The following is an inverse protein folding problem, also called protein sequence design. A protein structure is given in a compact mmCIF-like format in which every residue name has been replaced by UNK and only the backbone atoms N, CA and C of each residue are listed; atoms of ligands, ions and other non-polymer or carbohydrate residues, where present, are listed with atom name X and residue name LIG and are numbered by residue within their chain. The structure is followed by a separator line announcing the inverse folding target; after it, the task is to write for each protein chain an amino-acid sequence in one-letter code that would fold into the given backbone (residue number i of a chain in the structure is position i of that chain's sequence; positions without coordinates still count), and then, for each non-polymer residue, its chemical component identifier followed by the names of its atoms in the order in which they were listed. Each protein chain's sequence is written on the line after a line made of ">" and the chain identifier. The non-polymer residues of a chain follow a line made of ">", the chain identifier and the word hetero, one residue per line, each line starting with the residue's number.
data_IF_988624955875
#
_entry.id   IF_988624955875
#
_cell.length_a   1.000
_cell.length_b   1.000
_cell.length_c   1.000
_cell.angle_alpha   90.00
_cell.angle_beta   90.00
_cell.angle_gamma   90.00
#
_symmetry.space_group_name_H-M   'P 1'
#
loop_
_entity.id
_entity.type
_entity.pdbx_description
1 polymer ?
#
# COMPACT_ATOMS: atom_id res chain seq x y z
N UNK A 1 -15.12 -6.48 -7.47
CA UNK A 1 -15.60 -5.27 -7.87
C UNK A 1 -15.36 -5.66 -9.80
N UNK A 2 -15.81 -5.26 -10.47
CA UNK A 2 -15.60 -5.40 -12.28
C UNK A 2 -15.64 -3.78 -12.50
N UNK A 3 -14.51 -3.40 -13.31
CA UNK A 3 -14.04 -1.88 -13.79
C UNK A 3 -13.76 -2.72 -15.01
N UNK A 4 -14.30 -1.97 -16.74
CA UNK A 4 -13.97 -2.64 -17.72
C UNK A 4 -13.59 -3.63 -18.15
N UNK A 5 -14.57 -4.81 -17.22
CA UNK A 5 -14.43 -6.05 -17.88
C UNK A 5 -13.81 -6.74 -16.78
N UNK A 6 -12.81 -6.41 -16.18
CA UNK A 6 -11.81 -7.11 -15.09
C UNK A 6 -12.12 -6.90 -13.94
N UNK A 7 -12.18 -7.76 -13.45
CA UNK A 7 -12.24 -8.45 -11.62
C UNK A 7 -11.05 -7.20 -11.28
N UNK A 8 -11.74 -6.25 -10.97
CA UNK A 8 -10.66 -5.38 -9.38
C UNK A 8 -10.59 -5.84 -8.09
N UNK A 9 -9.76 -6.14 -7.81
CA UNK A 9 -9.82 -7.05 -6.18
C UNK A 9 -9.54 -5.80 -5.20
N UNK A 10 -10.12 -4.69 -5.47
CA UNK A 10 -10.86 -3.72 -4.19
C UNK A 10 -8.59 -3.13 -3.77
N UNK A 11 -7.85 -3.39 -4.40
CA UNK A 11 -6.24 -2.90 -3.90
C UNK A 11 -5.99 -1.80 -4.47
N UNK A 12 -5.37 -0.55 -3.67
CA UNK A 12 -4.78 0.51 -4.22
C UNK A 12 -3.28 1.01 -3.82
N UNK A 13 -2.90 1.54 -4.14
CA UNK A 13 -1.40 2.21 -4.46
C UNK A 13 -1.27 3.22 -2.96
N UNK A 14 -0.93 3.09 -1.98
CA UNK A 14 -0.65 3.87 -0.31
C UNK A 14 1.13 4.28 -1.33
N UNK A 15 0.93 5.81 -1.43
CA UNK A 15 2.07 6.22 -0.95
C UNK A 15 2.87 7.15 0.20
N UNK A 16 3.52 6.45 0.76
CA UNK A 16 4.48 6.79 1.97
C UNK A 16 5.56 7.68 1.87
N UNK A 17 5.78 8.93 2.19
CA UNK A 17 6.78 9.35 2.70
C UNK A 17 7.43 9.28 4.13
N UNK A 18 8.88 8.70 3.81
CA UNK A 18 9.43 8.62 5.20
C UNK A 18 10.13 9.45 5.73
N UNK A 19 10.39 10.68 6.46
CA UNK A 19 10.83 11.90 6.76
C UNK A 19 11.76 11.49 6.79
N UNK A 20 12.33 10.25 7.46
CA UNK A 20 13.41 10.40 9.11
C UNK A 20 14.71 10.05 7.32
N UNK A 21 14.04 9.42 6.47
CA UNK A 21 14.83 8.42 5.02
C UNK A 21 14.94 9.79 4.12
N UNK A 22 13.71 10.69 4.13
CA UNK A 22 13.42 11.85 3.07
C UNK A 22 13.20 10.71 1.65
N UNK A 23 12.75 9.40 1.90
CA UNK A 23 11.94 8.31 0.85
C UNK A 23 10.89 8.47 0.42
N UNK A 24 10.49 7.95 -0.57
CA UNK A 24 9.33 7.76 -0.27
C UNK A 24 9.10 6.42 -1.14
N UNK A 25 8.08 5.50 -0.45
CA UNK A 25 7.58 4.24 -1.07
C UNK A 25 5.91 3.89 -1.71
N UNK A 26 6.12 3.01 -1.97
CA UNK A 26 4.74 2.61 -2.61
C UNK A 26 4.50 1.18 -2.31
N UNK A 27 3.30 1.20 -1.66
CA UNK A 27 2.72 0.04 -1.07
C UNK A 27 1.31 -0.64 -1.78
N UNK A 28 1.21 -1.37 -2.18
CA UNK A 28 -0.24 -2.06 -2.50
C UNK A 28 -0.91 -2.62 -1.55
N UNK A 29 -2.07 -1.94 -1.50
CA UNK A 29 -2.92 -2.38 0.08
C UNK A 29 -4.39 -2.44 -0.74
N UNK A 30 -4.73 -3.29 0.69
CA UNK A 30 -6.67 -3.30 0.90
C UNK A 30 -7.19 -2.45 1.63
N UNK A 31 -8.44 -1.82 1.77
CA UNK A 31 -9.00 -0.89 3.07
C UNK A 31 -9.11 -2.29 4.14
N UNK A 32 -9.03 -3.21 4.12
CA UNK A 32 -9.24 -3.93 5.42
C UNK A 32 -7.78 -4.42 5.81
N UNK A 33 -6.54 -3.89 5.11
CA UNK A 33 -5.33 -4.31 5.76
C UNK A 33 -4.92 -2.74 6.85
N UNK A 34 -4.83 -3.54 8.71
CA UNK A 34 -4.44 -2.67 9.29
C UNK A 34 -3.49 -1.99 9.16
N UNK A 35 -3.33 -0.49 10.18
CA UNK A 35 -1.95 0.02 10.13
C UNK A 35 -0.29 -0.78 9.95
N UNK A 36 -1.17 -1.51 11.69
CA UNK A 36 0.43 -2.17 11.48
C UNK A 36 0.80 -2.83 10.46
N UNK A 37 0.33 -3.78 9.98
CA UNK A 37 0.45 -4.11 8.82
C UNK A 37 1.24 -3.43 7.43
N UNK A 38 0.51 -2.25 7.65
CA UNK A 38 0.91 -1.17 6.60
C UNK A 38 2.62 -0.97 7.00
N UNK A 39 2.67 -0.77 8.60
CA UNK A 39 4.39 -0.29 9.50
C UNK A 39 5.08 -1.83 8.77
N UNK A 40 4.91 -3.11 9.11
CA UNK A 40 5.91 -4.05 8.94
C UNK A 40 6.02 -4.11 7.43
N UNK A 41 4.78 -3.96 6.72
CA UNK A 41 5.86 -4.05 4.89
C UNK A 41 6.75 -2.51 4.79
N UNK A 42 6.44 -1.97 5.56
CA UNK A 42 7.37 -0.51 5.00
C UNK A 42 8.50 -1.03 5.43
N UNK A 43 8.59 -1.50 6.47
CA UNK A 43 10.46 -1.92 7.29
C UNK A 43 10.45 -3.28 6.86
N UNK A 44 9.98 -4.37 6.16
CA UNK A 44 10.55 -5.38 4.79
C UNK A 44 10.82 -4.78 3.26
N UNK A 45 10.46 -3.49 3.40
CA UNK A 45 10.34 -3.05 1.64
C UNK A 45 11.61 -2.27 1.87
N UNK A 46 12.43 -1.50 3.19
CA UNK A 46 13.80 -1.18 3.54
C UNK A 46 14.47 -1.99 3.28
#
# INVERSE_FOLDING_TARGET
>A
MFSDGHEVDGSWVLRVYVTDLQVERSLRVKGDLHIGGVMLRLVEDL
#
